data_IF_209287276068
#
_entry.id   IF_209287276068
#
_cell.length_a   1.000
_cell.length_b   1.000
_cell.length_c   1.000
_cell.angle_alpha   90.00
_cell.angle_beta   90.00
_cell.angle_gamma   90.00
#
_symmetry.space_group_name_H-M   'P 1'
#
loop_
_entity.id
_entity.type
_entity.pdbx_description
1 polymer ?
#
# COMPACT_ATOMS: atom_id res chain seq x y z
N UNK A 1 -42.51 -72.29 22.71
CA UNK A 1 -43.78 -71.71 23.29
C UNK A 1 -44.80 -73.19 23.48
N UNK A 2 -45.62 -73.21 24.23
CA UNK A 2 -46.49 -74.43 24.24
C UNK A 2 -47.95 -73.83 23.92
N UNK A 3 -48.25 -74.45 23.34
CA UNK A 3 -49.62 -74.79 22.73
C UNK A 3 -50.99 -75.62 22.54
N UNK A 4 -52.08 -75.81 22.23
CA UNK A 4 -52.97 -76.47 22.46
C UNK A 4 -53.60 -77.07 20.74
N UNK A 5 -53.33 -77.75 20.07
CA UNK A 5 -53.46 -77.87 18.64
C UNK A 5 -54.25 -79.40 18.56
N UNK A 6 -55.88 -79.39 17.59
CA UNK A 6 -56.13 -80.39 16.97
C UNK A 6 -55.60 -80.87 15.63
N UNK A 7 -55.23 -81.85 15.13
CA UNK A 7 -54.92 -82.22 13.49
C UNK A 7 -56.18 -83.04 13.10
N UNK A 8 -56.00 -83.22 12.00
CA UNK A 8 -57.21 -83.38 11.39
C UNK A 8 -56.58 -85.46 11.22
N UNK A 9 -57.56 -86.16 11.00
CA UNK A 9 -57.28 -87.59 10.82
C UNK A 9 -57.56 -87.90 9.48
N UNK A 10 -57.32 -88.82 9.40
CA UNK A 10 -57.56 -89.61 7.66
C UNK A 10 -58.56 -89.01 7.05
N UNK A 11 -60.15 -89.23 7.45
CA UNK A 11 -61.10 -88.75 6.94
C UNK A 11 -61.59 -87.48 7.44
N UNK A 12 -61.01 -86.52 7.46
CA UNK A 12 -60.93 -84.96 7.64
C UNK A 12 -61.31 -84.60 8.52
N UNK A 13 -61.74 -85.42 9.72
CA UNK A 13 -62.40 -85.39 10.99
C UNK A 13 -60.90 -85.20 12.55
N UNK A 14 -61.48 -83.46 13.01
CA UNK A 14 -60.38 -82.87 14.15
C UNK A 14 -59.99 -84.48 15.11
N UNK A 15 -59.35 -84.37 15.41
CA UNK A 15 -58.93 -85.27 16.77
C UNK A 15 -58.92 -84.55 17.85
N UNK A 16 -58.84 -85.30 19.47
CA UNK A 16 -58.60 -84.75 20.43
C UNK A 16 -57.81 -83.73 20.26
N UNK A 17 -57.72 -82.60 21.40
CA UNK A 17 -56.55 -81.38 20.77
C UNK A 17 -55.25 -81.89 21.99
N UNK A 18 -54.31 -82.14 21.56
CA UNK A 18 -53.16 -82.21 22.43
C UNK A 18 -52.47 -81.26 22.34
N UNK A 19 -51.72 -80.90 23.94
CA UNK A 19 -50.98 -80.42 24.64
C UNK A 19 -49.50 -80.47 23.64
N UNK A 20 -48.98 -79.48 23.08
CA UNK A 20 -47.43 -79.83 21.66
C UNK A 20 -46.49 -78.65 22.50
N UNK A 21 -45.17 -78.68 22.66
CA UNK A 21 -44.43 -77.59 22.43
C UNK A 21 -43.99 -77.51 20.80
N UNK A 22 -44.33 -76.02 20.57
CA UNK A 22 -44.02 -75.35 19.56
C UNK A 22 -42.79 -74.92 19.79
N UNK A 23 -41.97 -75.39 18.74
CA UNK A 23 -40.24 -74.73 18.41
C UNK A 23 -40.29 -74.09 17.16
N UNK A 24 -40.43 -72.49 18.09
CA UNK A 24 -40.26 -71.17 16.96
C UNK A 24 -38.93 -71.19 16.06
N UNK A 25 -39.24 -70.43 14.82
CA UNK A 25 -38.10 -70.23 13.97
C UNK A 25 -36.98 -69.40 14.61
N UNK A 26 -35.50 -69.96 14.46
CA UNK A 26 -34.54 -69.60 15.61
C UNK A 26 -34.42 -67.88 14.79
N UNK A 27 -34.93 -66.79 15.06
CA UNK A 27 -34.57 -65.54 14.80
C UNK A 27 -33.02 -65.69 15.88
N UNK A 28 -32.11 -63.94 15.18
CA UNK A 28 -31.39 -63.80 16.52
C UNK A 28 -31.75 -62.70 16.26
N UNK A 29 -31.30 -61.72 17.05
CA UNK A 29 -31.92 -60.71 17.68
C UNK A 29 -30.12 -59.82 18.03
N UNK A 30 -29.24 -60.76 17.70
CA UNK A 30 -27.52 -60.27 18.08
C UNK A 30 -27.81 -58.93 16.87
N UNK A 31 -26.64 -57.73 17.53
CA UNK A 31 -26.20 -56.84 16.44
C UNK A 31 -25.12 -57.25 14.85
N UNK A 32 -25.43 -57.37 13.52
CA UNK A 32 -25.08 -57.59 13.06
C UNK A 32 -23.27 -57.50 12.93
N UNK A 33 -22.23 -58.36 12.37
CA UNK A 33 -21.18 -58.51 12.21
C UNK A 33 -20.18 -57.58 11.15
N UNK A 34 -19.24 -57.11 11.04
CA UNK A 34 -18.46 -56.34 10.14
C UNK A 34 -19.07 -56.84 8.33
N UNK A 35 -18.74 -58.39 8.88
CA UNK A 35 -18.96 -59.27 7.88
C UNK A 35 -20.55 -59.22 6.91
N UNK A 36 -21.10 -59.12 7.63
CA UNK A 36 -22.39 -59.53 7.65
C UNK A 36 -23.07 -58.08 7.00
N UNK A 37 -22.54 -57.26 6.93
CA UNK A 37 -23.09 -55.52 7.15
C UNK A 37 -22.32 -55.51 5.21
N UNK A 38 -20.94 -55.80 5.28
CA UNK A 38 -20.14 -55.87 4.28
C UNK A 38 -20.88 -56.86 3.02
N UNK A 39 -21.36 -58.04 3.14
CA UNK A 39 -21.71 -58.93 2.42
C UNK A 39 -22.85 -58.13 1.99
N UNK A 40 -24.09 -57.97 2.66
CA UNK A 40 -25.05 -57.16 2.43
C UNK A 40 -25.09 -56.37 1.39
N UNK A 41 -23.54 -55.30 1.57
CA UNK A 41 -23.78 -54.25 0.68
C UNK A 41 -23.15 -54.60 -0.65
N UNK A 42 -22.04 -55.15 -0.90
CA UNK A 42 -21.85 -56.08 -1.82
C UNK A 42 -22.49 -57.13 -2.96
N UNK A 43 -23.71 -57.41 -2.16
CA UNK A 43 -24.83 -58.25 -2.57
C UNK A 43 -25.70 -56.96 -3.69
N UNK A 44 -25.74 -55.83 -2.97
CA UNK A 44 -26.96 -55.19 -3.77
C UNK A 44 -26.48 -54.88 -4.58
N UNK A 45 -27.40 -54.76 -5.69
CA UNK A 45 -27.81 -54.20 -7.35
C UNK A 45 -26.49 -52.85 -7.23
N UNK A 46 -27.13 -52.09 -6.22
CA UNK A 46 -26.68 -50.82 -6.33
C UNK A 46 -25.46 -50.59 -5.77
N UNK A 47 -24.58 -51.33 -5.52
CA UNK A 47 -23.03 -51.64 -4.61
C UNK A 47 -21.97 -51.10 -5.97
N UNK A 48 -22.15 -51.21 -7.36
CA UNK A 48 -21.13 -50.75 -7.98
C UNK A 48 -21.46 -49.14 -8.59
N UNK A 49 -22.53 -48.76 -8.17
CA UNK A 49 -22.83 -47.04 -7.96
C UNK A 49 -22.47 -46.32 -7.08
N UNK A 50 -22.85 -46.96 -5.73
CA UNK A 50 -22.26 -46.39 -4.52
C UNK A 50 -21.14 -46.87 -3.46
N UNK A 51 -19.90 -47.64 -4.39
CA UNK A 51 -19.08 -48.18 -3.27
C UNK A 51 -18.26 -47.36 -3.49
N UNK A 52 -17.72 -46.14 -4.24
CA UNK A 52 -17.33 -45.07 -4.14
C UNK A 52 -17.43 -44.36 -3.59
N UNK A 53 -16.86 -43.93 -2.08
CA UNK A 53 -16.99 -42.62 -1.20
C UNK A 53 -16.77 -41.30 -1.48
N UNK A 54 -18.45 -40.25 -2.48
CA UNK A 54 -18.03 -39.22 -2.43
C UNK A 54 -18.13 -38.12 -1.41
N UNK A 55 -16.96 -37.64 -1.33
CA UNK A 55 -17.02 -36.38 -0.55
C UNK A 55 -16.85 -34.76 -0.97
N UNK A 56 -18.61 -34.12 -1.09
CA UNK A 56 -18.27 -33.10 -1.46
C UNK A 56 -18.28 -31.91 -1.07
N UNK A 57 -17.04 -30.81 -1.81
CA UNK A 57 -16.77 -30.06 -1.30
C UNK A 57 -18.14 -29.18 -0.23
N UNK A 58 -17.98 -28.65 0.94
CA UNK A 58 -19.40 -28.34 1.73
C UNK A 58 -19.08 -26.91 1.34
N UNK A 59 -20.43 -26.10 1.23
CA UNK A 59 -20.51 -24.60 1.29
C UNK A 59 -19.67 -23.93 1.99
N UNK A 60 -19.78 -24.37 3.37
CA UNK A 60 -18.80 -23.89 4.33
C UNK A 60 -17.48 -23.47 4.18
N UNK A 61 -17.01 -25.35 3.69
CA UNK A 61 -15.36 -25.13 2.79
C UNK A 61 -14.93 -24.11 1.78
N UNK A 62 -15.82 -24.34 0.72
CA UNK A 62 -15.64 -23.24 -0.24
C UNK A 62 -15.99 -21.89 0.00
N UNK A 63 -16.82 -21.41 0.76
CA UNK A 63 -16.99 -19.89 0.82
C UNK A 63 -15.67 -19.40 1.97
N UNK A 64 -15.23 -20.67 2.84
CA UNK A 64 -13.93 -19.96 3.48
C UNK A 64 -12.46 -19.67 2.57
N UNK A 65 -12.19 -21.12 1.30
CA UNK A 65 -11.19 -20.78 0.66
C UNK A 65 -11.46 -19.92 -0.25
N UNK A 66 -12.48 -19.13 -0.74
CA UNK A 66 -12.64 -17.78 -1.49
C UNK A 66 -12.44 -16.99 -0.45
N UNK A 67 -13.14 -16.86 0.50
CA UNK A 67 -12.79 -15.18 1.68
C UNK A 67 -10.79 -15.51 2.05
N UNK A 68 -10.35 -16.60 2.07
CA UNK A 68 -8.97 -16.87 2.35
C UNK A 68 -8.14 -16.10 1.06
N UNK A 69 -8.26 -16.58 0.19
CA UNK A 69 -8.30 -16.15 -1.20
C UNK A 69 -8.00 -14.55 -1.65
N UNK A 70 -9.31 -14.09 -1.45
CA UNK A 70 -9.84 -12.85 -1.33
C UNK A 70 -9.02 -12.02 -0.34
N UNK A 71 -8.85 -12.33 0.68
CA UNK A 71 -7.78 -11.58 1.91
C UNK A 71 -6.39 -11.58 1.25
N UNK A 72 -5.72 -12.52 0.89
CA UNK A 72 -4.80 -12.96 0.24
C UNK A 72 -4.22 -12.20 -0.63
N UNK A 73 -5.51 -11.75 -1.51
CA UNK A 73 -5.38 -10.70 -2.78
C UNK A 73 -5.60 -9.24 -2.71
N UNK A 74 -5.96 -9.26 -1.36
CA UNK A 74 -6.24 -7.72 -0.73
C UNK A 74 -4.98 -7.49 -0.12
N UNK A 75 -4.36 -8.62 0.73
CA UNK A 75 -2.78 -8.20 1.08
C UNK A 75 -1.97 -7.71 0.14
N UNK A 76 -1.54 -8.53 -0.76
CA UNK A 76 -0.68 -8.82 -2.03
C UNK A 76 -1.13 -7.44 -2.96
N UNK A 77 -2.58 -7.14 -2.85
CA UNK A 77 -2.68 -5.64 -3.85
C UNK A 77 -2.11 -4.63 -2.75
N UNK A 78 -2.24 -4.52 -1.37
CA UNK A 78 -1.81 -3.44 -0.41
C UNK A 78 -0.58 -3.19 -0.29
N UNK A 79 0.45 -4.86 -0.50
CA UNK A 79 1.64 -4.60 -0.12
C UNK A 79 2.48 -4.15 -1.67
N UNK A 80 1.57 -4.09 -2.71
CA UNK A 80 2.38 -3.58 -3.96
C UNK A 80 1.89 -2.57 -4.08
N UNK A 81 0.82 -1.95 -3.70
CA UNK A 81 0.77 -0.36 -3.55
C UNK A 81 1.52 0.17 -2.30
N UNK A 82 1.85 -0.39 -1.62
CA UNK A 82 2.92 0.29 -0.54
C UNK A 82 4.39 -0.11 -1.39
N UNK A 83 4.82 -0.86 -1.84
CA UNK A 83 6.03 -0.87 -1.89
C UNK A 83 5.85 -0.05 -3.72
N UNK A 84 5.19 0.30 -4.25
CA UNK A 84 5.11 1.50 -5.53
C UNK A 84 4.97 2.59 -4.81
N UNK A 85 4.60 3.11 -3.68
CA UNK A 85 4.42 3.87 -3.25
C UNK A 85 5.84 4.58 -2.44
N UNK A 86 6.30 3.58 -1.68
CA UNK A 86 7.92 3.81 -1.10
C UNK A 86 9.19 3.94 -2.75
N UNK A 87 9.14 3.42 -3.72
CA UNK A 87 9.49 3.79 -4.95
C UNK A 87 9.24 5.03 -5.67
N UNK A 88 8.08 5.36 -5.32
CA UNK A 88 7.65 7.01 -5.91
C UNK A 88 8.29 7.77 -5.33
N UNK A 89 8.27 7.61 -3.83
CA UNK A 89 8.54 8.62 -3.17
C UNK A 89 10.13 8.62 -3.01
N UNK A 90 10.64 7.21 -3.22
CA UNK A 90 12.61 7.11 -3.03
C UNK A 90 12.94 7.75 -4.55
N UNK A 91 11.84 7.38 -4.99
CA UNK A 91 12.74 8.17 -6.65
C UNK A 91 12.47 9.92 -6.57
N UNK A 92 11.56 10.24 -6.17
CA UNK A 92 10.98 11.59 -5.92
C UNK A 92 12.18 12.37 -4.96
N UNK A 93 12.39 12.07 -3.87
CA UNK A 93 14.04 12.00 -3.25
C UNK A 93 15.24 12.39 -3.88
N UNK A 94 15.62 11.49 -4.30
CA UNK A 94 16.61 10.94 -4.75
C UNK A 94 16.45 12.31 -6.49
N UNK A 95 15.73 12.76 -6.89
CA UNK A 95 14.88 13.48 -8.82
C UNK A 95 14.95 14.80 -7.53
N UNK A 96 14.98 15.21 -6.26
CA UNK A 96 15.12 16.57 -5.35
C UNK A 96 16.61 16.65 -5.25
N UNK A 97 17.36 15.37 -4.65
CA UNK A 97 18.69 15.69 -3.94
C UNK A 97 19.65 16.23 -5.66
N UNK A 98 19.53 15.43 -6.59
CA UNK A 98 20.18 15.78 -7.58
C UNK A 98 20.28 17.00 -8.25
N UNK A 99 18.89 17.32 -8.11
CA UNK A 99 18.29 18.74 -8.66
C UNK A 99 19.03 19.84 -7.68
N UNK A 100 18.91 19.28 -6.39
CA UNK A 100 19.59 19.97 -5.47
C UNK A 100 21.64 20.33 -5.27
N UNK A 101 21.88 19.09 -6.11
CA UNK A 101 23.39 19.26 -6.42
C UNK A 101 23.75 19.66 -7.40
N UNK A 102 22.76 19.94 -8.80
CA UNK A 102 23.19 20.48 -9.48
C UNK A 102 23.17 21.99 -9.18
N UNK A 103 21.87 22.50 -8.58
CA UNK A 103 22.06 24.14 -8.42
C UNK A 103 23.09 24.49 -7.61
N UNK A 104 23.66 23.14 -6.74
CA UNK A 104 25.05 24.57 -6.03
C UNK A 104 26.27 24.46 -6.64
N UNK A 105 26.43 23.30 -7.75
CA UNK A 105 27.01 23.30 -9.09
C UNK A 105 27.00 24.62 -10.01
N UNK A 106 25.80 24.97 -9.93
CA UNK A 106 25.85 25.75 -11.14
C UNK A 106 26.13 27.29 -10.53
N UNK A 107 25.70 27.29 -9.22
CA UNK A 107 25.80 28.39 -8.61
C UNK A 107 27.42 28.79 -7.80
N UNK A 108 28.27 27.56 -7.49
CA UNK A 108 29.48 27.57 -7.45
C UNK A 108 30.12 27.90 -9.13
N UNK A 109 30.02 27.74 -9.94
CA UNK A 109 30.65 27.97 -11.36
C UNK A 109 30.24 29.19 -11.69
N UNK A 110 29.42 29.77 -11.43
CA UNK A 110 28.66 30.94 -12.04
C UNK A 110 29.34 32.13 -10.56
N UNK A 111 29.49 31.75 -9.77
CA UNK A 111 30.67 32.64 -8.62
C UNK A 111 31.91 32.53 -8.74
N UNK A 112 32.55 31.12 -9.36
CA UNK A 112 33.91 31.23 -9.71
C UNK A 112 33.94 32.24 -11.36
N UNK A 113 32.61 32.17 -12.51
CA UNK A 113 32.81 33.03 -13.39
C UNK A 113 33.18 34.50 -12.74
N UNK A 114 32.36 34.53 -12.37
CA UNK A 114 32.19 36.24 -11.68
C UNK A 114 33.51 36.29 -11.06
N UNK A 115 33.99 35.75 -10.26
CA UNK A 115 35.28 36.06 -9.89
C UNK A 115 36.78 36.03 -10.52
N UNK A 116 36.44 35.44 -11.68
CA UNK A 116 37.83 35.64 -12.67
C UNK A 116 37.22 36.79 -13.38
N UNK A 117 36.31 37.00 -13.61
CA UNK A 117 35.84 38.71 -14.47
C UNK A 117 35.89 39.46 -13.46
N UNK A 118 35.61 39.21 -12.54
CA UNK A 118 36.34 40.76 -11.51
C UNK A 118 37.61 40.71 -11.45
N UNK A 119 38.43 39.61 -11.27
CA UNK A 119 40.50 39.38 -11.34
C UNK A 119 40.61 40.44 -12.57
N UNK A 120 39.74 39.59 -14.02
CA UNK A 120 40.15 40.27 -14.84
C UNK A 120 39.71 41.82 -15.18
N UNK A 121 38.97 42.42 -14.39
CA UNK A 121 38.86 43.84 -15.00
C UNK A 121 39.50 44.46 -13.78
N UNK A 122 39.88 43.95 -12.53
CA UNK A 122 40.78 44.52 -11.74
C UNK A 122 42.61 44.55 -12.73
N UNK A 123 42.83 43.56 -13.09
CA UNK A 123 44.03 43.78 -13.70
C UNK A 123 43.89 44.75 -15.25
N UNK A 124 43.05 44.56 -15.75
CA UNK A 124 42.67 45.59 -16.82
C UNK A 124 42.48 47.12 -15.98
N UNK A 125 41.92 47.28 -14.76
CA UNK A 125 41.78 48.51 -14.48
C UNK A 125 42.88 48.92 -13.98
N UNK A 126 44.24 47.95 -12.89
CA UNK A 126 45.33 48.22 -12.77
C UNK A 126 46.24 49.09 -13.89
N UNK A 127 46.21 47.89 -15.06
CA UNK A 127 46.26 48.38 -16.39
C UNK A 127 46.62 50.06 -17.07
N UNK A 128 45.00 49.76 -16.98
CA UNK A 128 44.28 51.62 -17.45
C UNK A 128 44.60 52.60 -16.30
N UNK A 129 44.95 52.24 -15.01
CA UNK A 129 45.37 53.24 -13.64
C UNK A 129 47.08 53.27 -13.84
N UNK A 130 47.68 52.56 -14.56
CA UNK A 130 48.94 52.58 -14.58
C UNK A 130 49.59 53.34 -16.00
N UNK A 131 48.57 53.74 -16.86
CA UNK A 131 48.39 54.71 -18.26
C UNK A 131 47.81 55.74 -17.80
N UNK A 132 47.16 55.66 -16.50
CA UNK A 132 46.50 57.41 -16.44
C UNK A 132 47.06 57.79 -15.57
N UNK A 133 48.33 56.88 -14.77
CA UNK A 133 49.09 57.59 -13.84
C UNK A 133 50.37 58.06 -14.76
N UNK A 134 50.80 58.03 -15.85
CA UNK A 134 51.57 58.44 -17.01
C UNK A 134 50.92 59.57 -17.82
N UNK A 135 49.64 59.63 -17.73
CA UNK A 135 48.91 60.80 -18.24
C UNK A 135 49.18 61.64 -17.43
N UNK A 136 48.66 61.61 -15.82
CA UNK A 136 48.85 62.24 -14.45
C UNK A 136 50.47 63.19 -14.42
N UNK A 137 51.23 62.84 -14.73
CA UNK A 137 52.67 63.51 -14.75
C UNK A 137 52.83 64.62 -15.98
N UNK A 138 51.64 64.99 -17.18
CA UNK A 138 51.01 65.96 -17.46
C UNK A 138 49.82 67.11 -17.40
N UNK A 139 49.42 66.46 -16.36
CA UNK A 139 48.02 67.48 -15.95
C UNK A 139 47.33 67.24 -14.77
N UNK A 140 47.74 67.58 -13.81
CA UNK A 140 46.33 69.01 -12.99
C UNK A 140 46.92 69.49 -11.77
N UNK A 141 47.48 70.87 -12.49
CA UNK A 141 46.92 71.77 -11.63
C UNK A 141 45.33 72.15 -11.94
N UNK A 142 45.02 72.41 -10.89
CA UNK A 142 43.12 73.34 -10.74
C UNK A 142 42.19 71.54 -10.95
N UNK A 143 41.64 71.52 -10.16
CA UNK A 143 40.11 70.68 -10.42
C UNK A 143 39.51 71.25 -8.54
N UNK A 144 39.23 71.82 -8.42
CA UNK A 144 38.43 72.34 -6.90
C UNK A 144 37.26 71.40 -7.11
N UNK A 145 36.64 70.78 -5.54
CA UNK A 145 35.41 71.46 -5.14
C UNK A 145 34.35 71.41 -5.70
N UNK A 146 33.91 70.76 -6.50
CA UNK A 146 32.52 70.96 -7.53
C UNK A 146 31.50 69.53 -7.14
N UNK A 147 32.29 68.61 -6.63
CA UNK A 147 31.83 67.11 -6.66
C UNK A 147 31.44 66.68 -5.42
N UNK A 148 31.30 67.84 -4.01
CA UNK A 148 31.17 66.91 -3.37
C UNK A 148 29.48 67.44 -2.76
N UNK A 149 29.16 67.91 -3.71
CA UNK A 149 27.41 68.58 -3.47
C UNK A 149 26.51 67.83 -4.34
N UNK A 150 27.00 67.17 -5.46
CA UNK A 150 26.17 66.46 -6.72
C UNK A 150 25.79 65.37 -6.07
N UNK A 151 27.03 64.57 -5.45
CA UNK A 151 26.43 63.16 -4.49
C UNK A 151 25.59 63.08 -3.32
N UNK A 152 25.14 64.19 -2.92
CA UNK A 152 23.94 64.00 -1.80
C UNK A 152 22.18 63.86 -2.35
N UNK A 153 22.30 64.81 -3.71
CA UNK A 153 20.97 64.61 -4.16
C UNK A 153 20.54 63.23 -4.91
N UNK A 154 21.10 62.30 -5.38
CA UNK A 154 20.88 61.36 -5.96
C UNK A 154 20.44 59.78 -5.09
N UNK A 155 20.40 60.38 -3.46
CA UNK A 155 20.73 59.22 -2.47
C UNK A 155 19.70 58.76 -1.55
N UNK A 156 18.63 60.04 -1.58
CA UNK A 156 17.05 59.52 -1.30
C UNK A 156 15.58 59.61 -1.63
N UNK A 157 15.44 59.21 -2.71
CA UNK A 157 14.68 59.27 -3.61
C UNK A 157 14.34 57.73 -3.91
N UNK A 158 14.48 56.58 -3.56
CA UNK A 158 14.28 55.44 -3.39
C UNK A 158 13.76 54.75 -2.53
N UNK A 159 13.27 55.23 -1.38
CA UNK A 159 13.32 54.14 0.11
C UNK A 159 11.74 54.27 1.13
N UNK A 160 10.85 54.84 -0.27
CA UNK A 160 9.79 54.90 0.97
C UNK A 160 8.54 54.48 0.65
N UNK A 161 8.24 54.26 -0.91
CA UNK A 161 7.04 53.08 -0.99
C UNK A 161 7.18 51.87 -1.41
N UNK A 162 8.50 51.20 -0.88
CA UNK A 162 8.66 49.43 -0.43
C UNK A 162 7.77 49.01 0.52
N UNK A 163 8.20 50.05 2.03
CA UNK A 163 7.99 49.64 3.20
C UNK A 163 6.27 49.51 3.51
N UNK A 164 4.97 49.95 2.68
CA UNK A 164 3.66 50.30 2.98
C UNK A 164 2.88 49.46 2.25
N UNK A 165 3.45 48.87 1.36
CA UNK A 165 2.88 47.50 0.58
C UNK A 165 2.94 46.18 1.36
N UNK A 166 4.34 45.80 2.06
CA UNK A 166 4.53 44.57 2.34
C UNK A 166 4.42 44.29 3.51
N UNK A 167 4.06 44.72 4.70
CA UNK A 167 4.02 44.88 6.29
C UNK A 167 2.58 44.26 6.57
N UNK A 168 1.46 44.46 6.23
CA UNK A 168 0.05 44.64 6.98
C UNK A 168 -0.85 43.49 6.20
N UNK A 169 -0.68 43.13 4.48
CA UNK A 169 -1.19 42.39 4.29
C UNK A 169 -1.12 40.71 4.28
N UNK A 170 -0.28 40.53 4.62
CA UNK A 170 0.28 38.89 4.85
C UNK A 170 0.39 38.18 6.25
N UNK A 171 -0.17 38.89 7.32
CA UNK A 171 -0.09 38.85 9.15
C UNK A 171 -0.90 38.33 9.11
N UNK A 172 -2.70 38.72 8.24
CA UNK A 172 -4.06 38.63 8.32
C UNK A 172 -4.22 37.42 7.70
N UNK A 173 -3.46 37.13 6.60
CA UNK A 173 -4.40 35.51 6.04
C UNK A 173 -3.87 34.71 7.05
N UNK A 174 -2.53 34.16 7.41
CA UNK A 174 -2.13 33.62 7.80
C UNK A 174 -2.75 32.84 9.31
N UNK A 175 -3.64 33.67 9.85
CA UNK A 175 -3.71 34.10 11.19
C UNK A 175 -5.77 32.60 11.19
N UNK A 176 -6.31 33.16 9.56
CA UNK A 176 -7.59 32.71 9.09
C UNK A 176 -7.17 31.37 8.72
N UNK A 177 -6.13 30.43 8.25
CA UNK A 177 -6.41 29.11 7.26
C UNK A 177 -6.10 27.89 8.95
N UNK A 178 -5.50 28.85 9.59
CA UNK A 178 -5.27 27.87 10.61
C UNK A 178 -5.68 27.81 12.04
N UNK A 179 -6.64 28.53 12.12
CA UNK A 179 -7.92 28.28 13.17
C UNK A 179 -8.91 27.55 12.75
N UNK A 180 -9.01 26.72 11.51
CA UNK A 180 -10.80 26.15 11.72
C UNK A 180 -10.37 24.63 11.32
N UNK A 181 -8.99 23.79 11.57
CA UNK A 181 -8.39 23.01 11.59
C UNK A 181 -8.38 22.39 12.79
N UNK A 182 -8.25 22.65 13.91
CA UNK A 182 -7.89 22.51 15.27
C UNK A 182 -9.18 22.49 16.25
N UNK A 183 -10.24 22.30 15.95
CA UNK A 183 -12.03 22.24 16.73
C UNK A 183 -12.66 21.16 16.33
#
# INVERSE_FOLDING_TARGET
GEAVVSFLGEDGIPQIAQKIKVLPPQSSFSAATEEDRLSAAKNSLLYQKYITPVDPDSAYEFLERMGLEKSKQQEELEREKAAQKQQEAEEKVRAAEEKRLEAQRQKAEEKARQAAEKELQKEKTAKDRANARAIKSVGNSAAGTIGRELGKAAGSSFGTFGKRLGGNVGASLARGILGTLFK
#
